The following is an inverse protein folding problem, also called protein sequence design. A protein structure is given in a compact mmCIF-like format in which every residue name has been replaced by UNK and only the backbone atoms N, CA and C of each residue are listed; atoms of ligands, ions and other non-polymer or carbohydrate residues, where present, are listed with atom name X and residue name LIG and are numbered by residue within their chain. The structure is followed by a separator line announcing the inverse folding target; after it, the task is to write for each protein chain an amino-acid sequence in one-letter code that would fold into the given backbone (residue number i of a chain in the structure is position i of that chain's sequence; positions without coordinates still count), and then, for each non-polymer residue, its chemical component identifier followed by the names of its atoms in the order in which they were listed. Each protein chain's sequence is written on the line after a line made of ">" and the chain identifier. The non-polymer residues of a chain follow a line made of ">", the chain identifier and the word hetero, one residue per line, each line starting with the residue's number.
data_IF_268253326976
#
_entry.id   IF_268253326976
#
_cell.length_a   1.000
_cell.length_b   1.000
_cell.length_c   1.000
_cell.angle_alpha   90.00
_cell.angle_beta   90.00
_cell.angle_gamma   90.00
#
_symmetry.space_group_name_H-M   'P 1'
#
loop_
_entity.id
_entity.type
_entity.pdbx_description
1 polymer ?
#
# COMPACT_ATOMS: atom_id res chain seq x y z
N UNK A 1 -12.20 27.62 38.49
CA UNK A 1 -11.53 26.07 38.45
C UNK A 1 -10.09 26.38 38.47
N UNK A 2 -9.15 25.67 39.05
CA UNK A 2 -7.72 25.71 39.05
C UNK A 2 -7.25 24.97 37.69
N UNK A 3 -6.20 26.08 37.10
CA UNK A 3 -6.12 25.43 36.04
C UNK A 3 -4.96 24.63 36.20
N UNK A 4 -5.12 23.36 35.27
CA UNK A 4 -4.58 21.70 35.75
C UNK A 4 -2.90 21.98 35.42
N UNK A 5 -2.61 23.07 34.43
CA UNK A 5 -1.45 23.24 34.25
C UNK A 5 -0.61 24.37 35.16
N UNK A 6 -0.97 24.90 36.28
CA UNK A 6 -0.71 25.22 37.21
C UNK A 6 0.40 24.27 38.57
N UNK A 7 -0.26 23.64 38.47
CA UNK A 7 0.48 22.80 39.24
C UNK A 7 1.21 21.64 38.78
N UNK A 8 1.40 21.39 37.69
CA UNK A 8 2.75 21.01 36.97
C UNK A 8 3.69 21.71 36.97
N UNK A 9 3.47 22.95 36.36
CA UNK A 9 4.51 24.28 36.56
C UNK A 9 4.98 24.47 37.81
N UNK A 10 4.54 24.64 38.80
CA UNK A 10 4.90 24.73 40.47
C UNK A 10 5.69 23.73 40.68
N UNK A 11 5.30 22.43 40.59
CA UNK A 11 6.18 20.85 40.64
C UNK A 11 7.17 20.92 40.16
N UNK A 12 7.14 21.15 38.96
CA UNK A 12 8.43 21.30 38.22
C UNK A 12 9.50 22.29 38.95
N UNK A 13 9.09 23.39 38.85
CA UNK A 13 9.76 24.72 39.00
C UNK A 13 10.55 24.29 40.82
N UNK A 14 9.97 23.76 41.38
CA UNK A 14 10.27 23.66 42.76
C UNK A 14 11.34 22.21 43.17
N UNK A 15 10.87 21.35 41.71
CA UNK A 15 12.29 20.06 41.80
C UNK A 15 13.49 21.13 40.87
N UNK A 16 13.45 22.00 40.16
CA UNK A 16 14.72 22.96 39.92
C UNK A 16 15.44 23.34 40.99
N UNK A 17 14.75 23.91 41.47
CA UNK A 17 15.65 24.51 42.60
C UNK A 17 16.40 23.33 43.50
N UNK A 18 15.64 22.03 43.91
CA UNK A 18 17.57 20.67 44.05
C UNK A 18 18.03 20.84 43.61
N UNK A 19 17.90 20.95 42.48
CA UNK A 19 19.22 20.61 41.23
C UNK A 19 20.08 21.87 41.32
N UNK A 20 19.69 23.75 41.38
CA UNK A 20 20.45 24.46 41.57
C UNK A 20 21.27 24.43 42.78
N UNK A 21 20.45 24.15 44.25
CA UNK A 21 21.28 23.98 45.41
C UNK A 21 22.14 22.90 45.42
N UNK A 22 21.55 22.13 45.18
CA UNK A 22 22.96 20.82 44.65
C UNK A 22 24.22 21.24 44.07
N UNK A 23 24.16 22.15 42.59
CA UNK A 23 25.28 23.25 42.30
C UNK A 23 25.70 24.09 43.29
N UNK A 24 25.18 24.35 44.44
CA UNK A 24 25.35 24.97 44.90
C UNK A 24 26.67 24.50 46.02
N UNK A 25 26.32 23.43 46.32
CA UNK A 25 26.95 22.85 47.05
C UNK A 25 28.23 22.24 46.75
N UNK A 26 28.20 22.25 45.24
CA UNK A 26 29.09 21.94 44.57
C UNK A 26 30.20 22.93 44.20
N UNK A 27 30.11 24.32 44.95
CA UNK A 27 30.70 25.23 44.70
C UNK A 27 30.44 26.31 43.35
N UNK A 28 29.35 25.85 42.97
CA UNK A 28 29.12 26.25 41.79
C UNK A 28 27.58 27.83 42.04
N UNK A 29 27.88 28.87 42.26
CA UNK A 29 26.56 29.74 43.49
C UNK A 29 26.13 30.20 41.60
N UNK A 30 25.38 29.43 41.82
CA UNK A 30 23.93 29.71 40.22
C UNK A 30 22.74 29.43 40.85
N UNK A 31 22.40 29.49 42.35
CA UNK A 31 21.18 29.80 42.68
C UNK A 31 21.14 31.09 43.32
N UNK A 32 22.46 31.63 44.25
CA UNK A 32 21.97 33.50 44.13
C UNK A 32 22.07 33.93 43.00
N UNK A 33 22.40 33.36 41.76
CA UNK A 33 21.93 34.12 40.42
C UNK A 33 20.71 34.18 40.17
N UNK A 34 20.28 33.19 40.19
CA UNK A 34 18.86 33.03 39.96
C UNK A 34 17.70 33.71 40.42
N UNK A 35 17.98 33.68 42.27
CA UNK A 35 17.39 34.84 42.24
C UNK A 35 17.42 36.16 42.69
N UNK A 36 19.01 36.41 42.59
CA UNK A 36 19.15 37.83 42.13
C UNK A 36 18.65 38.41 41.05
N UNK A 37 18.32 38.10 40.33
CA UNK A 37 17.46 38.19 39.08
C UNK A 37 16.27 38.04 38.79
N UNK A 38 15.56 37.33 39.91
CA UNK A 38 14.38 36.56 39.31
C UNK A 38 14.07 36.08 38.49
N UNK A 39 14.92 35.42 37.92
CA UNK A 39 15.07 34.21 37.02
C UNK A 39 14.36 32.74 37.07
N UNK A 40 13.31 32.30 36.24
CA UNK A 40 12.72 30.85 37.16
C UNK A 40 13.62 29.69 36.54
N UNK A 41 13.60 28.99 37.53
CA UNK A 41 14.48 28.01 38.01
C UNK A 41 14.61 27.16 36.62
N UNK A 42 13.29 26.67 36.38
CA UNK A 42 13.14 26.15 35.02
C UNK A 42 13.71 26.19 33.58
N UNK A 43 14.49 27.44 33.65
CA UNK A 43 15.02 28.07 32.33
C UNK A 43 16.71 27.39 32.86
N UNK A 44 17.07 26.89 33.68
CA UNK A 44 18.11 26.53 34.12
C UNK A 44 18.53 24.63 33.03
N UNK A 45 17.82 23.83 33.04
CA UNK A 45 17.71 22.49 32.64
C UNK A 45 17.28 22.78 30.80
N UNK A 46 16.17 24.08 30.81
CA UNK A 46 16.18 24.65 29.51
C UNK A 46 17.32 24.40 28.77
N UNK A 47 18.37 25.73 28.99
CA UNK A 47 19.60 26.39 28.67
C UNK A 47 20.27 25.19 28.53
N UNK A 48 20.66 23.90 29.29
CA UNK A 48 21.58 23.04 29.07
C UNK A 48 21.12 22.29 28.14
N UNK A 49 19.86 21.94 27.99
CA UNK A 49 19.00 21.14 26.59
C UNK A 49 19.68 22.05 25.04
N UNK A 50 19.62 22.86 25.31
CA UNK A 50 19.80 23.78 24.49
C UNK A 50 21.41 23.71 24.32
N UNK A 51 22.22 23.71 24.88
CA UNK A 51 23.41 23.26 24.90
C UNK A 51 24.16 22.37 24.08
N UNK A 52 23.04 21.17 24.85
CA UNK A 52 23.49 20.00 24.87
C UNK A 52 23.26 19.80 22.77
N UNK A 53 22.40 20.42 22.24
CA UNK A 53 21.73 20.40 20.98
C UNK A 53 22.63 21.16 20.37
N UNK A 54 23.01 22.26 21.02
CA UNK A 54 24.15 22.97 19.54
C UNK A 54 25.09 22.32 19.90
N UNK A 55 25.69 21.57 21.26
CA UNK A 55 27.02 20.39 20.87
C UNK A 55 26.81 19.77 19.91
N UNK A 56 25.69 18.81 19.57
CA UNK A 56 25.87 17.25 19.06
C UNK A 56 25.36 18.48 17.51
N UNK A 57 24.79 19.50 17.28
CA UNK A 57 24.79 20.14 15.81
C UNK A 57 25.99 20.47 15.37
N UNK A 58 26.91 20.75 16.45
CA UNK A 58 28.70 21.17 16.35
C UNK A 58 29.28 20.14 15.85
N UNK A 59 29.75 18.85 16.36
CA UNK A 59 29.87 17.72 16.54
C UNK A 59 29.71 16.59 16.04
N UNK A 60 28.45 16.41 14.77
CA UNK A 60 28.26 16.08 14.22
C UNK A 60 28.62 16.40 12.59
N UNK A 61 29.53 15.98 11.87
CA UNK A 61 30.29 16.00 11.22
C UNK A 61 29.51 16.17 9.49
N UNK A 62 29.61 17.18 9.10
CA UNK A 62 29.20 17.80 7.77
C UNK A 62 29.32 16.66 6.78
N UNK A 63 28.77 15.89 6.37
CA UNK A 63 28.89 15.07 5.47
C UNK A 63 30.26 13.68 5.54
N UNK A 64 29.46 12.76 5.64
CA UNK A 64 30.25 11.24 5.57
C UNK A 64 30.08 11.46 4.02
N UNK A 65 31.27 11.02 3.58
CA UNK A 65 31.95 10.37 2.09
C UNK A 65 30.70 9.36 1.41
N UNK A 66 30.50 10.23 0.39
CA UNK A 66 29.63 8.89 -0.54
C UNK A 66 29.93 7.57 -0.35
N UNK A 67 29.17 6.89 0.13
CA UNK A 67 29.27 5.33 0.00
C UNK A 67 30.52 4.86 -1.72
N UNK A 68 31.40 4.34 -1.71
CA UNK A 68 31.50 2.87 -2.29
C UNK A 68 32.21 2.78 -3.86
N UNK A 69 32.20 4.35 -4.55
CA UNK A 69 32.57 3.98 -5.93
C UNK A 69 33.74 3.35 -6.02
N UNK A 70 34.05 2.61 -7.28
CA UNK A 70 35.46 1.58 -7.61
C UNK A 70 35.19 0.51 -7.03
N UNK A 71 34.44 -0.54 -7.02
CA UNK A 71 34.49 -1.91 -6.55
C UNK A 71 33.94 -2.76 -7.67
N UNK A 72 33.62 -2.35 -9.09
CA UNK A 72 33.16 -2.57 -9.83
C UNK A 72 31.58 -3.41 -10.23
N UNK A 73 31.12 -2.83 -8.68
CA UNK A 73 29.50 -3.72 -8.65
C UNK A 73 28.45 -2.63 -8.19
N UNK A 74 27.51 -2.19 -9.28
CA UNK A 74 26.17 -1.53 -8.37
C UNK A 74 25.66 -1.69 -7.87
N UNK A 75 26.38 -1.57 -6.30
CA UNK A 75 25.50 -0.98 -5.32
C UNK A 75 23.98 -0.80 -4.66
N UNK A 76 23.30 -1.11 -3.78
CA UNK A 76 21.85 -0.63 -3.63
C UNK A 76 21.61 0.55 -3.82
N UNK A 77 22.31 1.65 -3.25
CA UNK A 77 22.91 2.85 -2.64
C UNK A 77 23.47 3.83 -4.02
N UNK A 78 23.88 3.01 -4.58
CA UNK A 78 24.48 3.65 -5.64
C UNK A 78 23.62 3.92 -7.26
N UNK A 79 23.70 4.86 -7.59
CA UNK A 79 22.76 4.91 -9.23
C UNK A 79 24.33 5.23 -9.48
N UNK A 80 23.50 5.56 -11.32
CA UNK A 80 24.60 6.56 -12.25
C UNK A 80 24.77 7.89 -12.10
N UNK A 81 24.48 7.93 -11.17
CA UNK A 81 24.12 9.83 -11.39
C UNK A 81 25.58 9.93 -9.95
N UNK A 82 25.60 8.98 -8.96
CA UNK A 82 26.40 8.82 -7.96
C UNK A 82 27.40 8.36 -7.65
N UNK A 83 27.52 6.65 -9.04
CA UNK A 83 28.85 5.86 -8.78
C UNK A 83 28.18 5.93 -10.44
N UNK A 84 29.27 6.68 -11.57
CA UNK A 84 28.88 6.32 -12.65
C UNK A 84 30.16 5.14 -13.04
N UNK A 85 30.86 4.99 -12.41
CA UNK A 85 32.25 4.15 -12.96
C UNK A 85 31.24 2.34 -12.35
N UNK A 86 30.64 2.35 -11.58
CA UNK A 86 30.19 1.08 -11.09
C UNK A 86 28.69 0.62 -11.94
N UNK A 87 27.82 1.24 -11.63
CA UNK A 87 26.44 1.62 -12.53
C UNK A 87 26.51 2.35 -13.87
N UNK A 88 27.43 2.26 -14.64
CA UNK A 88 27.45 2.87 -15.90
C UNK A 88 27.37 4.35 -16.16
N UNK A 89 27.24 4.68 -17.25
CA UNK A 89 26.84 6.44 -17.72
C UNK A 89 25.21 6.30 -17.43
N UNK A 90 24.77 7.44 -17.03
CA UNK A 90 22.92 8.05 -16.90
C UNK A 90 23.14 7.82 -18.65
N UNK A 91 22.54 6.89 -19.42
CA UNK A 91 21.73 7.36 -20.75
C UNK A 91 20.74 8.64 -20.43
N UNK A 92 20.78 9.68 -20.96
CA UNK A 92 20.44 10.95 -20.86
C UNK A 92 19.22 11.05 -21.80
N UNK A 93 18.86 9.95 -22.79
CA UNK A 93 17.49 10.38 -23.94
C UNK A 93 16.62 9.42 -22.86
N UNK A 94 15.62 10.17 -22.33
CA UNK A 94 14.67 9.51 -22.02
C UNK A 94 13.97 8.68 -23.07
N UNK A 95 13.57 7.40 -22.94
CA UNK A 95 13.00 6.43 -24.03
C UNK A 95 11.32 7.25 -24.43
N UNK A 96 11.91 7.35 -25.83
CA UNK A 96 10.81 7.66 -26.55
C UNK A 96 9.97 7.42 -26.76
N UNK A 97 7.88 7.52 -26.32
CA UNK A 97 7.25 7.22 -26.40
C UNK A 97 6.32 7.85 -25.24
N UNK A 98 5.12 7.13 -25.70
CA UNK A 98 3.82 7.28 -24.90
C UNK A 98 3.95 6.23 -23.61
N UNK A 99 3.92 6.83 -22.29
CA UNK A 99 3.54 5.75 -21.04
C UNK A 99 2.90 4.42 -21.06
N UNK A 100 2.65 3.58 -20.50
CA UNK A 100 1.54 2.83 -20.56
C UNK A 100 1.45 1.60 -19.37
N UNK A 101 0.20 1.08 -19.38
CA UNK A 101 0.35 0.16 -18.01
C UNK A 101 1.02 -1.31 -19.00
N UNK A 102 1.77 -2.18 -18.10
CA UNK A 102 1.94 -3.33 -18.60
C UNK A 102 1.73 -4.48 -17.57
N UNK A 103 0.84 -5.22 -18.19
CA UNK A 103 0.06 -6.15 -17.20
C UNK A 103 0.93 -7.44 -17.60
N UNK A 104 1.53 -7.96 -16.29
CA UNK A 104 2.18 -9.70 -16.24
C UNK A 104 1.30 -10.74 -15.36
N UNK A 105 0.80 -11.80 -16.45
CA UNK A 105 -0.03 -12.72 -15.92
C UNK A 105 0.83 -13.94 -15.72
N UNK A 106 0.71 -14.13 -14.35
CA UNK A 106 1.29 -15.46 -13.73
C UNK A 106 0.60 -16.23 -13.77
N UNK A 107 0.43 -17.48 -13.91
CA UNK A 107 -0.36 -19.10 -14.17
C UNK A 107 0.55 -19.79 -13.39
N UNK A 108 -0.55 -20.67 -13.05
CA UNK A 108 0.46 -21.75 -12.36
C UNK A 108 -0.40 -22.47 -10.92
N UNK A 109 0.52 -23.57 -10.40
CA UNK A 109 0.16 -23.95 -9.30
C UNK A 109 -1.12 -22.85 -8.36
N UNK A 110 -2.32 -23.12 -7.22
CA UNK A 110 -2.98 -22.51 -6.55
C UNK A 110 -1.79 -21.41 -5.69
N UNK A 111 -2.42 -19.90 -5.95
CA UNK A 111 -0.89 -19.01 -5.52
C UNK A 111 -1.14 -18.44 -4.06
N UNK A 112 -0.32 -19.72 -3.43
CA UNK A 112 -0.46 -20.05 -1.49
C UNK A 112 0.75 -19.12 -0.95
N UNK A 113 1.40 -18.11 -1.32
CA UNK A 113 2.39 -17.51 -1.15
C UNK A 113 2.60 -16.12 -2.13
N UNK A 114 3.53 -15.26 -1.63
CA UNK A 114 3.52 -14.37 -2.29
C UNK A 114 4.90 -14.53 -3.31
N UNK A 115 4.35 -13.75 -4.62
CA UNK A 115 5.29 -13.90 -6.00
C UNK A 115 5.51 -12.78 -6.37
N UNK A 116 7.45 -12.50 -5.97
CA UNK A 116 7.97 -11.23 -6.38
C UNK A 116 7.81 -10.95 -8.31
N UNK A 117 7.39 -10.25 -8.81
CA UNK A 117 7.90 -10.18 -10.26
C UNK A 117 8.54 -8.90 -10.41
N UNK A 118 9.83 -9.12 -11.19
CA UNK A 118 10.59 -8.23 -11.92
C UNK A 118 10.54 -7.88 -12.79
N UNK A 119 11.10 -6.41 -13.57
CA UNK A 119 10.87 -6.18 -15.36
C UNK A 119 12.47 -6.06 -15.24
N UNK A 120 12.83 -6.50 -16.75
CA UNK A 120 14.30 -6.28 -17.03
C UNK A 120 14.07 -5.55 -18.48
N UNK A 121 15.20 -5.14 -18.67
CA UNK A 121 15.03 -4.40 -20.09
C UNK A 121 16.01 -5.22 -20.73
N UNK A 122 16.46 -5.15 -22.32
CA UNK A 122 16.86 -5.79 -23.31
C UNK A 122 18.88 -6.46 -22.85
N UNK A 123 18.97 -5.38 -22.11
CA UNK A 123 20.45 -5.06 -21.61
C UNK A 123 20.24 -6.60 -20.17
N UNK A 124 19.73 -7.01 -20.01
CA UNK A 124 18.84 -7.51 -18.07
C UNK A 124 19.54 -6.49 -17.46
N UNK A 125 18.97 -5.48 -17.73
CA UNK A 125 19.01 -3.92 -16.24
C UNK A 125 17.67 -4.03 -15.96
N UNK A 126 17.36 -3.94 -14.41
CA UNK A 126 16.68 -3.93 -13.76
C UNK A 126 15.58 -2.41 -14.06
N UNK A 127 14.05 -2.57 -13.76
CA UNK A 127 13.11 -1.59 -14.16
C UNK A 127 12.38 -1.48 -13.21
N UNK A 128 11.71 -2.17 -12.72
CA UNK A 128 10.87 -2.14 -11.46
C UNK A 128 10.88 -3.73 -10.82
N UNK A 129 9.83 -3.66 -10.21
CA UNK A 129 9.09 -5.10 -9.21
C UNK A 129 8.11 -4.63 -8.43
N UNK A 130 7.00 -5.85 -8.31
CA UNK A 130 5.97 -5.99 -7.02
C UNK A 130 6.16 -7.62 -6.92
N UNK A 131 5.43 -7.12 -5.62
CA UNK A 131 5.38 -8.82 -4.65
C UNK A 131 4.07 -8.73 -4.76
N UNK A 132 3.70 -10.16 -4.23
CA UNK A 132 1.99 -9.80 -3.48
C UNK A 132 1.48 -11.64 -4.23
N UNK A 133 0.15 -11.58 -3.79
CA UNK A 133 -0.61 -12.92 -3.87
C UNK A 133 -1.73 -12.61 -4.77
N UNK A 134 -1.08 -12.61 -6.27
CA UNK A 134 -2.17 -12.20 -7.10
C UNK A 134 -1.71 -12.57 -8.35
N UNK A 135 -2.35 -13.31 -9.11
CA UNK A 135 -2.50 -13.99 -10.71
C UNK A 135 -2.43 -12.65 -11.67
N UNK A 136 -1.94 -11.54 -11.63
CA UNK A 136 -2.43 -10.40 -12.37
C UNK A 136 -1.18 -9.16 -11.67
N UNK A 137 0.08 -8.98 -12.10
CA UNK A 137 0.71 -7.89 -11.86
C UNK A 137 0.84 -6.57 -12.64
N UNK A 138 0.27 -4.95 -12.07
CA UNK A 138 -0.07 -4.57 -12.93
C UNK A 138 1.42 -3.57 -12.72
N UNK A 139 1.80 -3.24 -13.79
CA UNK A 139 3.17 -1.88 -13.84
C UNK A 139 2.90 -0.59 -14.69
N UNK A 140 3.25 0.13 -14.21
CA UNK A 140 2.51 1.82 -14.51
C UNK A 140 4.11 2.31 -15.19
N UNK A 141 4.02 2.95 -15.60
CA UNK A 141 5.12 4.46 -16.28
C UNK A 141 6.19 3.51 -17.44
N UNK A 142 5.19 2.44 -17.84
CA UNK A 142 6.37 1.77 -18.78
C UNK A 142 6.55 2.24 -20.12
N UNK A 143 7.86 2.93 -20.60
CA UNK A 143 7.87 2.79 -22.00
C UNK A 143 7.79 1.60 -23.16
N UNK A 144 7.88 2.25 -24.60
CA UNK A 144 7.65 1.37 -25.51
C UNK A 144 9.07 0.91 -25.99
N UNK A 145 9.73 -0.45 -25.22
CA UNK A 145 10.80 -0.91 -24.78
C UNK A 145 11.30 -2.77 -25.51
N UNK A 146 12.25 -3.72 -25.71
CA UNK A 146 12.06 -4.96 -25.08
C UNK A 146 12.08 -5.11 -23.86
N UNK A 147 11.33 -5.75 -23.51
CA UNK A 147 11.08 -6.21 -21.44
C UNK A 147 10.81 -7.77 -21.35
N UNK A 148 11.57 -8.59 -20.48
CA UNK A 148 10.97 -9.83 -19.83
C UNK A 148 10.88 -9.67 -18.57
N UNK A 149 10.16 -10.29 -18.30
CA UNK A 149 9.84 -10.47 -16.84
C UNK A 149 10.28 -11.57 -15.71
N UNK A 150 10.80 -11.63 -14.58
CA UNK A 150 11.39 -12.98 -13.73
C UNK A 150 10.52 -12.61 -12.90
N UNK A 151 9.67 -13.81 -12.32
CA UNK A 151 8.98 -14.40 -11.17
C UNK A 151 10.00 -15.09 -10.26
N UNK A 152 9.96 -14.57 -8.97
CA UNK A 152 10.96 -15.11 -8.33
C UNK A 152 9.96 -15.64 -6.91
N UNK A 153 10.01 -16.74 -6.81
CA UNK A 153 8.79 -17.57 -5.89
C UNK A 153 9.27 -17.76 -4.61
N UNK A 154 8.93 -17.79 -3.27
CA UNK A 154 9.03 -17.92 -1.94
C UNK A 154 10.11 -19.47 -1.87
N UNK A 155 10.13 -20.34 -2.77
CA UNK A 155 10.99 -21.25 -2.84
C UNK A 155 12.47 -20.95 -2.62
N UNK A 156 12.97 -19.77 -3.82
CA UNK A 156 13.98 -19.28 -3.70
C UNK A 156 14.29 -20.01 -5.74
N UNK A 157 13.22 -20.62 -6.12
CA UNK A 157 12.95 -20.59 -7.53
C UNK A 157 13.03 -19.17 -8.32
N UNK A 158 12.99 -19.20 -9.47
CA UNK A 158 13.00 -18.10 -10.57
C UNK A 158 12.41 -18.64 -11.89
N UNK A 159 11.35 -17.65 -12.41
CA UNK A 159 11.12 -18.42 -13.93
C UNK A 159 10.88 -16.99 -14.48
N UNK A 160 11.59 -17.03 -16.05
CA UNK A 160 11.50 -15.76 -16.73
C UNK A 160 11.18 -15.65 -18.26
N UNK A 161 10.33 -14.88 -18.37
CA UNK A 161 9.88 -14.66 -19.93
C UNK A 161 10.81 -14.67 -20.66
N UNK A 162 10.50 -14.70 -22.53
CA UNK A 162 11.14 -14.64 -23.16
C UNK A 162 11.60 -13.15 -23.20
N UNK A 163 12.34 -12.51 -23.98
CA UNK A 163 12.42 -10.61 -24.47
C UNK A 163 11.45 -10.31 -25.03
N UNK A 164 10.52 -9.55 -24.77
CA UNK A 164 9.18 -8.96 -25.61
C UNK A 164 8.84 -8.05 -25.99
N UNK A 165 8.84 -7.38 -26.93
CA UNK A 165 8.50 -5.81 -27.37
C UNK A 165 7.38 -5.43 -27.13
N UNK A 166 7.36 -4.52 -25.87
CA UNK A 166 5.73 -4.04 -25.34
C UNK A 166 5.28 -2.70 -25.65
N UNK A 167 4.53 -2.62 -26.19
CA UNK A 167 3.99 -1.10 -26.49
C UNK A 167 2.55 -1.24 -25.92
N UNK A 168 1.71 -0.42 -25.73
CA UNK A 168 0.36 -0.31 -26.25
C UNK A 168 -1.00 -0.62 -26.70
N UNK A 169 -0.20 -1.69 -27.74
CA UNK A 169 -0.97 -2.74 -28.47
C UNK A 169 -0.61 -3.81 -27.56
N UNK A 170 0.78 -4.21 -27.48
CA UNK A 170 0.90 -5.10 -26.54
C UNK A 170 1.81 -5.05 -25.18
N UNK A 171 1.04 -5.14 -24.07
CA UNK A 171 1.02 -4.70 -23.03
C UNK A 171 0.83 -5.61 -21.98
N UNK A 172 1.23 -7.10 -22.48
CA UNK A 172 0.92 -8.60 -21.63
C UNK A 172 2.02 -9.05 -21.58
N UNK A 173 2.53 -9.42 -20.80
CA UNK A 173 3.64 -10.95 -20.89
C UNK A 173 3.01 -11.79 -19.80
N UNK A 174 3.06 -13.13 -20.20
CA UNK A 174 2.91 -14.79 -19.13
C UNK A 174 4.00 -14.95 -18.72
N UNK A 175 3.69 -15.37 -17.16
CA UNK A 175 4.65 -16.25 -16.83
C UNK A 175 4.35 -18.01 -16.31
N UNK A 176 4.74 -18.93 -16.40
CA UNK A 176 4.14 -19.96 -15.70
C UNK A 176 5.27 -20.32 -14.72
N UNK A 177 4.42 -20.52 -13.99
CA UNK A 177 5.24 -20.78 -12.23
C UNK A 177 5.28 -22.54 -11.95
N UNK A 178 6.17 -22.98 -11.75
CA UNK A 178 6.77 -24.14 -11.59
C UNK A 178 5.83 -24.74 -10.66
N UNK A 179 5.41 -26.24 -10.51
CA UNK A 179 4.86 -26.75 -8.94
C UNK A 179 4.95 -26.85 -7.80
N UNK A 180 6.52 -26.81 -7.71
CA UNK A 180 7.59 -26.35 -6.91
C UNK A 180 7.60 -25.08 -5.96
N UNK A 181 6.91 -23.88 -7.11
CA UNK A 181 7.09 -22.48 -6.56
C UNK A 181 6.77 -22.27 -4.72
N UNK A 182 5.73 -22.90 -4.58
CA UNK A 182 5.46 -22.55 -3.36
C UNK A 182 5.91 -23.70 -2.05
N UNK A 183 6.44 -24.57 -2.65
CA UNK A 183 7.46 -25.55 -1.48
C UNK A 183 8.60 -25.02 -1.11
N UNK A 184 8.57 -24.80 0.50
CA UNK A 184 9.57 -23.97 1.43
C UNK A 184 10.24 -24.96 1.42
N UNK A 185 11.56 -24.56 0.96
CA UNK A 185 12.95 -25.59 1.47
C UNK A 185 12.98 -25.43 3.15
N UNK A 186 12.32 -26.37 3.81
CA UNK A 186 12.45 -26.33 4.68
C UNK A 186 13.44 -27.62 4.63
N UNK A 187 14.62 -27.63 5.29
CA UNK A 187 15.27 -28.93 5.72
C UNK A 187 14.29 -30.10 6.57
N UNK A 188 14.13 -30.84 5.60
CA UNK A 188 13.32 -32.02 6.52
C UNK A 188 14.52 -32.90 6.39
N UNK A 189 14.35 -32.85 8.04
CA UNK A 189 14.90 -33.87 8.78
C UNK A 189 14.67 -35.25 8.47
N UNK A 190 15.08 -35.98 7.75
CA UNK A 190 14.50 -37.48 7.55
C UNK A 190 15.62 -38.32 8.26
N UNK A 191 14.51 -39.26 9.79
CA UNK A 191 15.26 -40.32 10.03
C UNK A 191 15.38 -40.51 11.98
N UNK A 192 14.16 -39.87 12.02
CA UNK A 192 13.54 -40.06 13.10
C UNK A 192 12.48 -41.47 13.42
N UNK A 193 11.90 -42.17 12.80
CA UNK A 193 11.38 -43.03 12.62
C UNK A 193 9.81 -43.16 12.32
N UNK A 194 9.24 -41.46 12.07
CA UNK A 194 8.33 -40.93 11.79
C UNK A 194 7.35 -40.44 10.95
N UNK A 195 6.37 -40.54 10.56
CA UNK A 195 6.27 -39.77 8.84
C UNK A 195 5.51 -38.60 9.65
N UNK A 196 6.27 -37.00 9.40
CA UNK A 196 5.62 -35.68 10.20
C UNK A 196 5.25 -34.91 8.97
N UNK A 197 3.75 -35.20 8.13
CA UNK A 197 3.38 -34.99 6.95
C UNK A 197 3.18 -33.36 7.29
N UNK A 198 3.54 -32.79 8.70
CA UNK A 198 3.57 -31.30 9.01
C UNK A 198 4.70 -30.23 8.88
N UNK A 199 5.50 -31.52 9.28
CA UNK A 199 7.03 -30.91 8.73
C UNK A 199 7.02 -31.06 7.57
N UNK A 200 6.77 -31.25 6.38
CA UNK A 200 6.45 -31.34 4.92
C UNK A 200 7.32 -32.97 4.54
N UNK A 201 7.59 -33.69 5.84
CA UNK A 201 7.58 -34.65 5.14
C UNK A 201 6.87 -35.87 4.39
N UNK A 202 7.22 -36.44 3.12
CA UNK A 202 6.49 -37.30 1.71
C UNK A 202 7.45 -38.29 1.78
N UNK A 203 6.60 -39.34 0.93
CA UNK A 203 7.24 -40.19 0.83
C UNK A 203 8.64 -39.83 -0.43
N UNK A 204 8.34 -39.09 -1.00
CA UNK A 204 9.31 -38.39 -2.07
C UNK A 204 10.57 -37.97 -1.21
N UNK A 205 10.20 -36.89 -0.61
CA UNK A 205 11.37 -36.74 0.38
C UNK A 205 12.11 -37.23 1.48
N UNK A 206 11.36 -38.42 1.95
CA UNK A 206 11.55 -39.19 3.55
C UNK A 206 11.29 -40.88 3.33
N UNK A 207 11.70 -41.30 2.46
CA UNK A 207 11.39 -42.77 2.57
C UNK A 207 11.84 -43.42 3.49
N UNK A 208 12.70 -43.43 3.99
CA UNK A 208 13.34 -43.88 5.45
C UNK A 208 11.94 -43.88 6.24
N UNK A 209 11.39 -42.83 6.91
CA UNK A 209 10.21 -42.70 7.97
C UNK A 209 9.31 -42.92 7.41
N UNK A 210 8.46 -42.72 5.77
CA UNK A 210 7.04 -42.83 5.54
C UNK A 210 7.23 -43.98 4.72
N UNK A 211 7.84 -44.98 5.09
CA UNK A 211 7.56 -46.03 4.02
C UNK A 211 7.16 -46.29 2.51
N UNK A 212 6.79 -47.59 2.05
CA UNK A 212 5.40 -48.03 1.19
C UNK A 212 4.46 -47.52 1.27
N UNK A 213 3.84 -47.14 0.06
CA UNK A 213 2.59 -46.20 -0.02
C UNK A 213 1.77 -47.35 0.54
N UNK A 214 0.92 -47.54 1.45
CA UNK A 214 -0.46 -48.13 1.67
C UNK A 214 -1.36 -47.35 0.47
N UNK A 215 -1.87 -48.03 -0.72
CA UNK A 215 -2.86 -47.27 -1.17
C UNK A 215 -4.03 -47.22 -0.78
N UNK A 216 -4.47 -46.03 0.30
CA UNK A 216 -6.05 -45.94 0.50
C UNK A 216 -5.78 -44.20 1.27
N UNK A 217 -5.70 -43.27 -0.32
CA UNK A 217 -6.15 -42.07 -0.36
C UNK A 217 -6.32 -41.38 -1.82
N UNK A 218 -7.66 -41.78 -2.35
CA UNK A 218 -7.64 -40.53 -3.22
C UNK A 218 -7.81 -39.27 -2.80
N UNK A 219 -6.74 -38.13 -3.12
CA UNK A 219 -6.95 -36.87 -1.89
C UNK A 219 -8.54 -36.46 -2.19
N UNK A 220 -8.84 -35.86 -1.08
CA UNK A 220 -10.40 -35.18 -0.99
C UNK A 220 -10.70 -34.33 -2.11
N UNK A 221 -12.16 -34.84 -2.83
CA UNK A 221 -12.18 -34.21 -3.75
C UNK A 221 -11.79 -31.91 -3.24
N UNK A 222 -11.48 -31.85 -4.11
CA UNK A 222 -11.02 -30.25 -4.01
C UNK A 222 -12.85 -29.53 -3.13
N UNK A 223 -12.41 -28.69 -1.96
CA UNK A 223 -13.79 -28.47 -1.55
C UNK A 223 -15.05 -27.38 -2.69
N UNK A 224 -15.91 -28.09 -2.70
CA UNK A 224 -17.15 -27.82 -3.76
C UNK A 224 -17.25 -26.44 -3.32
N UNK A 225 -16.98 -25.64 -4.04
CA UNK A 225 -17.78 -24.14 -3.84
C UNK A 225 -18.78 -23.79 -4.11
N UNK A 226 -19.57 -23.32 -3.01
CA UNK A 226 -20.80 -23.16 -2.61
C UNK A 226 -21.24 -21.78 -2.85
N UNK A 227 -22.07 -21.70 -3.46
CA UNK A 227 -22.58 -20.39 -3.87
C UNK A 227 -24.49 -20.30 -3.46
N UNK A 228 -24.39 -19.04 -2.71
CA UNK A 228 -25.73 -18.55 -2.77
C UNK A 228 -26.56 -17.69 -3.42
N UNK A 229 -27.86 -17.39 -3.40
CA UNK A 229 -28.57 -16.09 -3.87
C UNK A 229 -28.61 -15.12 -3.63
N UNK A 230 -28.68 -14.08 -4.16
CA UNK A 230 -29.04 -12.47 -3.61
C UNK A 230 -29.85 -12.35 -4.71
N UNK A 231 -31.76 -12.19 -4.21
CA UNK A 231 -32.76 -11.36 -4.99
C UNK A 231 -32.51 -9.91 -5.05
N UNK A 232 -32.37 -8.91 -5.86
CA UNK A 232 -32.32 -7.75 -5.09
C UNK A 232 -33.63 -6.76 -6.33
N UNK A 233 -34.23 -6.14 -5.53
CA UNK A 233 -35.54 -4.90 -6.12
C UNK A 233 -34.65 -3.61 -6.37
N UNK A 234 -34.51 -2.82 -7.16
CA UNK A 234 -34.35 -1.11 -7.33
C UNK A 234 -35.51 -0.29 -7.74
N UNK A 235 -35.94 -0.02 -6.35
CA UNK A 235 -37.09 1.02 -6.79
C UNK A 235 -36.77 2.50 -6.46
N UNK A 236 -37.51 3.37 -6.54
CA UNK A 236 -37.39 4.75 -6.74
C UNK A 236 -38.05 5.20 -5.51
N UNK A 237 -37.17 5.63 -4.75
CA UNK A 237 -37.64 6.04 -3.21
C UNK A 237 -38.78 6.88 -3.27
N UNK A 238 -39.41 7.59 -4.01
CA UNK A 238 -40.80 8.95 -3.81
C UNK A 238 -41.67 7.57 -4.26
N UNK A 239 -41.33 7.37 -5.45
CA UNK A 239 -42.52 6.56 -6.35
C UNK A 239 -42.77 5.52 -5.86
N UNK A 240 -41.90 4.16 -5.62
CA UNK A 240 -42.13 3.17 -5.50
C UNK A 240 -42.11 2.26 -6.35
N UNK A 241 -41.94 2.37 -7.91
CA UNK A 241 -42.13 1.72 -8.90
C UNK A 241 -40.49 1.20 -8.77
N UNK A 242 -40.10 0.10 -10.00
CA UNK A 242 -39.09 -0.62 -10.08
C UNK A 242 -38.36 0.59 -11.31
N UNK A 243 -37.07 0.83 -10.67
CA UNK A 243 -36.44 1.27 -11.82
C UNK A 243 -35.33 0.90 -12.97
N UNK A 244 -35.72 1.06 -14.23
CA UNK A 244 -35.25 0.42 -15.20
C UNK A 244 -33.92 1.13 -15.68
N UNK A 245 -32.84 -0.14 -16.13
CA UNK A 245 -31.37 0.42 -16.50
C UNK A 245 -30.71 0.51 -14.86
N UNK A 246 -30.58 -0.73 -14.13
CA UNK A 246 -30.09 0.01 -12.96
C UNK A 246 -28.70 -0.89 -13.01
N UNK A 247 -27.07 -0.46 -12.86
CA UNK A 247 -26.05 -1.38 -12.90
C UNK A 247 -25.86 -1.66 -11.23
N UNK A 248 -26.14 -2.86 -10.79
CA UNK A 248 -25.97 -3.14 -9.37
C UNK A 248 -24.69 -3.87 -9.34
N UNK A 249 -23.58 -3.53 -8.36
CA UNK A 249 -22.06 -4.28 -8.48
C UNK A 249 -22.41 -5.21 -6.85
N UNK A 250 -22.31 -6.39 -6.85
CA UNK A 250 -22.22 -6.73 -5.48
C UNK A 250 -20.17 -7.09 -4.53
N UNK A 251 -19.88 -6.21 -4.04
CA UNK A 251 -18.47 -6.10 -3.36
C UNK A 251 -18.37 -6.94 -1.99
N UNK A 252 -17.30 -7.59 -1.95
CA UNK A 252 -17.06 -8.27 -0.54
C UNK A 252 -16.60 -7.09 0.60
N UNK A 253 -17.27 -7.26 1.61
CA UNK A 253 -17.11 -6.25 2.84
C UNK A 253 -15.53 -6.09 2.97
N UNK A 254 -14.99 -6.98 2.68
CA UNK A 254 -13.63 -7.18 3.58
C UNK A 254 -12.46 -6.51 2.83
N UNK A 255 -12.59 -6.38 1.47
CA UNK A 255 -11.49 -6.19 0.71
C UNK A 255 -12.06 -5.09 -0.46
N UNK A 256 -13.35 -4.92 -0.84
CA UNK A 256 -14.07 -4.47 -1.98
C UNK A 256 -13.28 -5.03 -2.96
N UNK A 257 -13.19 -6.09 -3.33
CA UNK A 257 -13.35 -7.14 -4.53
C UNK A 257 -15.13 -7.45 -4.83
N UNK A 258 -14.69 -6.87 -6.41
CA UNK A 258 -16.50 -7.50 -6.73
C UNK A 258 -16.35 -8.93 -6.97
N UNK A 259 -17.50 -9.27 -6.73
CA UNK A 259 -17.89 -10.56 -6.51
C UNK A 259 -18.91 -10.98 -7.93
N UNK A 260 -19.68 -9.70 -8.15
CA UNK A 260 -21.01 -9.95 -9.41
C UNK A 260 -21.61 -8.52 -9.87
N UNK A 261 -21.88 -8.37 -11.00
CA UNK A 261 -21.99 -7.17 -11.48
C UNK A 261 -23.22 -7.58 -12.56
N UNK A 262 -24.47 -6.84 -12.23
CA UNK A 262 -26.11 -6.97 -13.43
C UNK A 262 -26.29 -5.56 -13.38
N UNK A 263 -26.87 -5.81 -14.68
CA UNK A 263 -27.45 -4.29 -15.15
C UNK A 263 -28.99 -5.00 -15.56
N UNK A 264 -29.92 -4.28 -14.45
CA UNK A 264 -31.12 -4.79 -13.77
C UNK A 264 -32.22 -4.03 -15.20
N UNK A 265 -32.81 -5.30 -15.31
CA UNK A 265 -34.15 -4.66 -16.58
C UNK A 265 -35.77 -5.01 -15.77
N UNK A 266 -36.63 -3.41 -15.22
CA UNK A 266 -37.20 -3.68 -14.43
C UNK A 266 -36.88 -3.30 -13.34
N UNK A 267 -36.00 -3.32 -12.60
CA UNK A 267 -35.90 -3.01 -11.34
C UNK A 267 -35.38 -4.39 -10.59
N UNK A 268 -35.25 -5.59 -11.27
CA UNK A 268 -34.53 -7.01 -10.72
C UNK A 268 -34.01 -7.47 -11.59
N UNK A 269 -33.23 -8.55 -10.72
CA UNK A 269 -32.11 -9.53 -10.87
C UNK A 269 -31.43 -10.13 -9.70
N UNK A 270 -30.88 -11.59 -9.74
CA UNK A 270 -30.77 -12.26 -9.13
C UNK A 270 -28.92 -12.46 -8.69
N UNK A 271 -28.63 -12.30 -8.12
CA UNK A 271 -26.65 -12.65 -7.85
C UNK A 271 -26.46 -14.12 -7.36
N UNK A 272 -25.73 -14.61 -7.96
CA UNK A 272 -24.99 -16.04 -7.77
C UNK A 272 -24.09 -15.32 -7.06
N UNK A 273 -23.56 -15.59 -5.64
CA UNK A 273 -22.28 -15.18 -4.87
C UNK A 273 -21.90 -16.39 -3.84
N UNK A 274 -20.49 -16.37 -4.15
CA UNK A 274 -19.86 -17.66 -3.31
C UNK A 274 -20.38 -17.37 -1.83
N UNK A 275 -21.01 -18.41 -1.07
CA UNK A 275 -21.25 -18.31 0.54
C UNK A 275 -20.30 -18.24 1.13
N UNK A 276 -20.35 -18.20 2.62
CA UNK A 276 -19.58 -17.71 3.74
C UNK A 276 -18.90 -16.76 3.54
N UNK A 277 -19.36 -15.49 2.75
CA UNK A 277 -19.02 -14.00 2.95
C UNK A 277 -19.81 -12.80 2.78
N UNK A 278 -19.65 -11.91 3.40
CA UNK A 278 -20.44 -10.87 3.75
C UNK A 278 -20.01 -10.06 2.47
N UNK A 279 -21.50 -9.75 1.75
CA UNK A 279 -21.33 -8.37 0.52
C UNK A 279 -21.92 -7.31 0.71
N UNK A 280 -21.65 -6.05 0.38
CA UNK A 280 -22.11 -4.70 0.19
C UNK A 280 -22.58 -4.92 -1.18
N UNK A 281 -24.26 -3.89 -1.76
CA UNK A 281 -24.32 -3.66 -2.81
C UNK A 281 -24.22 -2.23 -3.05
N UNK A 282 -23.28 -1.89 -4.09
CA UNK A 282 -23.86 -0.59 -4.50
C UNK A 282 -24.61 -0.37 -5.88
N UNK A 283 -25.39 0.87 -6.14
CA UNK A 283 -26.45 0.65 -7.59
C UNK A 283 -26.40 2.03 -7.99
N UNK A 284 -25.99 1.63 -9.52
CA UNK A 284 -26.27 3.65 -10.07
C UNK A 284 -27.52 3.36 -11.42
N UNK A 285 -27.77 4.66 -11.17
CA UNK A 285 -29.16 4.37 -12.46
C UNK A 285 -29.15 6.32 -12.95
N UNK A 286 -28.99 6.39 -14.15
CA UNK A 286 -29.45 7.63 -14.91
C UNK A 286 -30.39 8.44 -14.13
N UNK A 287 -30.13 9.57 -13.95
CA UNK A 287 -31.43 10.63 -12.93
C UNK A 287 -31.30 10.56 -11.77
N UNK A 288 -30.28 9.27 -11.19
CA UNK A 288 -30.30 9.13 -9.33
C UNK A 288 -29.06 9.20 -8.87
N UNK A 289 -29.64 9.80 -7.09
CA UNK A 289 -28.01 9.43 -6.24
C UNK A 289 -28.38 7.92 -6.41
N UNK A 290 -26.23 7.72 -6.63
CA UNK A 290 -26.03 6.49 -6.14
C UNK A 290 -26.25 5.65 -4.82
N UNK A 291 -26.60 4.73 -4.83
CA UNK A 291 -26.94 3.83 -3.55
C UNK A 291 -25.79 3.30 -3.14
N UNK A 292 -24.70 3.70 -2.20
CA UNK A 292 -23.68 3.00 -1.34
C UNK A 292 -23.62 1.80 -0.34
N UNK A 293 -23.87 0.87 -0.77
CA UNK A 293 -23.87 -0.28 0.32
C UNK A 293 -22.87 -0.30 1.76
N UNK A 294 -21.83 0.58 1.17
CA UNK A 294 -20.75 -0.07 1.82
C UNK A 294 -21.48 0.98 3.31
N UNK A 295 -21.73 2.16 3.65
CA UNK A 295 -22.00 3.19 4.40
C UNK A 295 -23.06 2.39 5.24
N UNK A 296 -24.03 1.68 4.72
CA UNK A 296 -25.71 0.90 5.52
C UNK A 296 -25.38 -0.30 5.86
N UNK A 297 -25.12 -0.78 6.93
CA UNK A 297 -24.96 -1.78 7.59
C UNK A 297 -26.76 -2.48 7.14
N UNK A 298 -28.08 -1.89 7.03
CA UNK A 298 -28.98 -2.43 6.40
C UNK A 298 -28.41 -3.25 5.01
N UNK A 299 -27.73 -2.97 4.46
CA UNK A 299 -27.45 -3.19 3.27
C UNK A 299 -26.28 -4.82 3.14
N UNK A 300 -25.70 -4.48 4.26
CA UNK A 300 -24.73 -5.94 4.05
C UNK A 300 -25.33 -7.46 4.22
N UNK A 301 -24.81 -8.06 3.46
CA UNK A 301 -25.47 -9.61 3.35
C UNK A 301 -24.89 -10.35 3.47
N UNK A 302 -24.98 -11.81 4.51
CA UNK A 302 -24.23 -12.71 4.79
C UNK A 302 -24.81 -13.58 3.77
N UNK A 303 -24.05 -14.01 2.69
CA UNK A 303 -24.21 -15.35 1.79
C UNK A 303 -24.31 -16.58 1.94
N UNK A 304 -25.30 -16.95 2.20
CA UNK A 304 -25.61 -18.24 2.70
C UNK A 304 -25.52 -19.56 2.06
N UNK A 305 -25.00 -20.76 1.91
CA UNK A 305 -25.16 -21.73 0.87
C UNK A 305 -26.39 -22.36 0.27
N UNK A 306 -27.65 -22.05 1.32
CA UNK A 306 -28.92 -22.92 0.67
C UNK A 306 -29.86 -21.52 0.87
N UNK A 307 -29.50 -20.09 1.43
CA UNK A 307 -30.76 -19.12 1.13
C UNK A 307 -30.60 -18.25 -0.14
N UNK A 308 -31.69 -18.03 -0.28
CA UNK A 308 -32.10 -16.48 -1.16
C UNK A 308 -32.46 -15.52 -0.24
N UNK A 309 -31.50 -14.28 -0.32
CA UNK A 309 -31.46 -13.30 0.68
C UNK A 309 -32.37 -12.21 -0.68
N UNK A 310 -33.47 -11.74 -0.18
CA UNK A 310 -34.22 -10.39 -0.89
C UNK A 310 -33.96 -9.34 -0.05
N UNK A 311 -33.41 -8.53 -1.10
CA UNK A 311 -33.35 -7.21 -0.66
C UNK A 311 -33.85 -6.45 -1.73
N UNK A 312 -34.36 -4.85 -1.29
CA UNK A 312 -35.21 -3.95 -1.59
C UNK A 312 -33.90 -2.54 -1.49
N UNK A 313 -33.44 -2.20 -2.64
CA UNK A 313 -32.52 -0.87 -2.55
C UNK A 313 -33.58 0.49 -3.06
N UNK A 314 -33.87 1.22 -2.09
CA UNK A 314 -34.52 2.65 -2.29
C UNK A 314 -33.28 3.84 -3.04
N UNK A 315 -33.67 4.26 -4.33
CA UNK A 315 -32.68 4.69 -5.15
C UNK A 315 -33.40 6.19 -4.71
N UNK A 316 -32.68 7.56 -4.37
CA UNK A 316 -33.41 8.87 -4.00
C UNK A 316 -33.04 9.52 -6.19
N UNK A 317 -34.58 10.16 -6.75
CA UNK A 317 -34.22 10.53 -7.74
C UNK A 317 -32.71 12.10 -7.85
N UNK A 318 -32.06 12.24 -8.92
CA UNK A 318 -31.36 13.52 -8.73
C UNK A 318 -31.77 14.74 -9.40
N UNK A 319 -31.37 15.52 -9.24
CA UNK A 319 -32.32 17.05 -9.66
C UNK A 319 -30.87 17.49 -10.82
N UNK A 320 -29.55 16.54 -10.86
CA UNK A 320 -28.56 17.24 -11.72
C UNK A 320 -29.48 17.17 -13.17
N UNK A 321 -28.73 17.49 -14.02
CA UNK A 321 -28.93 17.64 -15.42
C UNK A 321 -28.22 16.13 -15.82
N UNK A 322 -28.95 15.29 -16.74
CA UNK A 322 -27.91 14.23 -17.43
C UNK A 322 -26.01 14.97 -17.67
N UNK A 323 -25.51 14.75 -17.66
CA UNK A 323 -23.95 15.08 -17.72
C UNK A 323 -23.55 16.15 -17.12
N UNK A 324 -23.90 16.63 -16.09
CA UNK A 324 -23.60 17.84 -15.39
C UNK A 324 -22.65 17.39 -14.94
N UNK A 325 -21.12 18.45 -14.40
CA UNK A 325 -19.91 18.08 -14.20
C UNK A 325 -19.69 19.03 -13.06
N UNK A 326 -19.55 18.07 -11.63
CA UNK A 326 -18.74 18.87 -10.79
C UNK A 326 -17.12 18.50 -10.83
N UNK A 327 -17.10 19.59 -9.58
CA UNK A 327 -15.39 19.57 -9.71
C UNK A 327 -15.27 18.98 -8.13
N UNK A 328 -14.10 17.92 -8.34
CA UNK A 328 -13.63 16.96 -7.49
C UNK A 328 -12.46 17.43 -7.02
N UNK A 329 -11.70 18.19 -6.28
CA UNK A 329 -10.60 19.07 -5.07
C UNK A 329 -10.12 17.63 -4.48
N UNK A 330 -8.78 17.24 -4.90
CA UNK A 330 -7.88 16.11 -3.91
C UNK A 330 -6.80 16.64 -3.39
N UNK A 331 -6.55 17.41 -2.06
CA UNK A 331 -5.35 17.59 -1.33
C UNK A 331 -4.95 17.01 -0.69
N UNK A 332 -3.52 16.43 -0.83
CA UNK A 332 -2.23 15.46 -0.27
C UNK A 332 -1.67 16.37 0.47
N UNK A 333 -1.59 15.91 1.69
CA UNK A 333 -0.72 16.47 2.95
C UNK A 333 -0.11 15.14 3.81
N UNK A 334 1.18 15.63 3.77
CA UNK A 334 1.90 14.93 5.07
C UNK A 334 1.72 15.49 6.18
N UNK A 335 0.98 15.04 7.24
CA UNK A 335 0.86 15.86 8.05
C UNK A 335 -0.13 17.00 8.38
N UNK A 336 0.15 18.47 8.53
CA UNK A 336 0.11 19.80 7.74
C UNK A 336 0.56 20.30 6.36
N UNK A 337 1.94 19.56 6.64
CA UNK A 337 2.44 19.81 5.02
C UNK A 337 1.75 19.72 3.99
N UNK A 338 1.59 20.44 2.78
CA UNK A 338 1.36 20.12 1.34
C UNK A 338 2.12 19.13 1.23
N UNK A 339 1.77 18.31 0.06
CA UNK A 339 2.87 17.21 -0.82
C UNK A 339 2.98 17.69 -2.11
N UNK A 340 4.04 18.40 -2.59
CA UNK A 340 4.30 18.64 -4.28
C UNK A 340 4.46 18.13 -4.98
N UNK A 341 4.87 16.36 -4.83
CA UNK A 341 5.15 15.77 -5.85
C UNK A 341 4.29 14.22 -5.74
N UNK A 342 4.56 13.16 -6.96
CA UNK A 342 3.82 12.55 -6.62
C UNK A 342 2.89 12.16 -7.59
N UNK A 343 1.71 11.47 -7.65
CA UNK A 343 0.80 10.56 -8.36
C UNK A 343 -0.46 10.71 -8.06
N UNK A 344 -1.84 11.15 -8.42
CA UNK A 344 -2.98 10.71 -7.16
C UNK A 344 -3.95 10.37 -8.65
N UNK A 345 -4.85 9.67 -8.77
CA UNK A 345 -5.58 8.44 -9.28
C UNK A 345 -6.97 9.07 -8.95
N UNK A 346 -7.84 9.24 -9.40
CA UNK A 346 -9.42 8.98 -8.73
C UNK A 346 -10.09 8.28 -9.59
N UNK A 347 -10.86 7.06 -9.04
CA UNK A 347 -11.27 6.24 -9.11
C UNK A 347 -12.81 5.98 -9.33
N UNK A 348 -13.81 5.25 -9.48
CA UNK A 348 -15.27 5.11 -9.98
C UNK A 348 -15.89 4.29 -8.70
N UNK A 349 -16.25 4.52 -7.53
CA UNK A 349 -16.46 3.30 -6.83
C UNK A 349 -17.53 2.46 -7.59
N UNK A 350 -18.24 2.59 -8.51
CA UNK A 350 -19.66 2.53 -8.79
C UNK A 350 -19.38 0.98 -9.43
N UNK A 351 -17.80 1.21 -10.34
CA UNK A 351 -17.82 0.85 -11.53
C UNK A 351 -16.23 -0.22 -11.11
N UNK A 352 -16.36 -0.83 -9.62
CA UNK A 352 -15.25 -1.55 -9.25
C UNK A 352 -14.08 -0.84 -9.18
N UNK A 353 -14.26 0.32 -8.93
CA UNK A 353 -12.32 0.88 -8.50
C UNK A 353 -11.98 1.06 -10.10
N UNK A 354 -12.39 1.37 -10.40
CA UNK A 354 -12.25 1.60 -12.44
C UNK A 354 -11.53 3.33 -12.35
N UNK A 355 -10.28 2.81 -12.60
CA UNK A 355 -9.45 4.72 -12.62
C UNK A 355 -10.39 5.30 -13.79
N UNK A 356 -10.21 6.37 -13.18
CA UNK A 356 -11.27 7.82 -14.27
C UNK A 356 -10.23 8.77 -14.59
N UNK A 357 -9.35 8.88 -13.65
CA UNK A 357 -8.40 10.31 -14.10
C UNK A 357 -7.06 10.21 -13.33
N UNK A 358 -6.32 10.85 -13.68
CA UNK A 358 -5.06 10.82 -12.57
C UNK A 358 -4.41 12.08 -13.42
N UNK A 359 -3.31 12.89 -12.25
CA UNK A 359 -2.49 13.97 -12.46
C UNK A 359 -1.74 13.57 -11.18
N UNK A 360 -0.21 14.51 -11.84
CA UNK A 360 0.56 14.98 -11.19
C UNK A 360 0.57 15.95 -9.98
N UNK A 361 0.79 15.94 -8.76
CA UNK A 361 0.92 16.65 -7.77
C UNK A 361 1.56 18.05 -7.66
N UNK A 362 2.80 17.94 -8.98
CA UNK A 362 3.31 19.05 -9.08
C UNK A 362 2.94 19.97 -10.02
N UNK A 363 1.76 19.42 -10.67
CA UNK A 363 0.75 20.88 -11.66
C UNK A 363 -0.03 21.28 -10.46
N UNK A 364 -0.53 20.96 -9.55
CA UNK A 364 -1.47 21.22 -8.11
C UNK A 364 -0.98 23.02 -7.53
N UNK A 365 -1.99 23.30 -6.92
CA UNK A 365 -1.59 24.63 -6.41
C UNK A 365 -1.81 24.14 -4.66
N UNK A 366 -0.46 24.01 -3.76
CA UNK A 366 -0.69 24.11 -2.21
C UNK A 366 -1.52 21.93 -2.18
N UNK A 367 -0.27 21.62 -3.15
CA UNK A 367 -0.67 19.85 -2.99
C UNK A 367 -1.90 19.47 -3.47
N UNK A 368 -3.04 20.59 -4.13
CA UNK A 368 -4.50 20.04 -4.44
C UNK A 368 -4.15 20.27 -5.49
N UNK A 369 -5.14 18.67 -6.41
CA UNK A 369 -5.46 18.75 -7.77
C UNK A 369 -7.22 18.75 -7.94
N UNK A 370 -7.10 19.34 -8.82
CA UNK A 370 -9.00 19.42 -9.61
C UNK A 370 -9.16 18.88 -10.23
N UNK A 371 -10.20 17.86 -10.85
CA UNK A 371 -10.88 16.62 -12.00
C UNK A 371 -11.96 17.71 -11.72
N UNK A 372 -12.41 17.19 -12.85
CA UNK A 372 -13.54 17.36 -13.41
C UNK A 372 -14.56 15.60 -13.63
N UNK A 373 -15.31 15.47 -12.89
CA UNK A 373 -15.96 14.20 -12.54
C UNK A 373 -17.52 14.67 -12.95
N UNK A 374 -18.31 13.71 -13.08
CA UNK A 374 -19.91 14.10 -13.95
C UNK A 374 -20.47 13.57 -12.20
N UNK A 375 -21.10 14.43 -12.12
CA UNK A 375 -21.91 14.53 -11.21
C UNK A 375 -22.98 13.29 -10.99
N UNK A 376 -23.47 13.22 -9.58
CA UNK A 376 -23.66 12.09 -8.81
C UNK A 376 -22.66 10.44 -9.49
N UNK A 377 -21.64 10.62 -9.64
CA UNK A 377 -20.61 9.45 -9.64
C UNK A 377 -20.08 9.43 -8.32
N UNK A 378 -20.04 8.42 -7.75
CA UNK A 378 -19.35 8.17 -6.21
C UNK A 378 -17.87 7.36 -6.95
N UNK A 379 -16.98 8.68 -6.20
CA UNK A 379 -15.64 8.07 -6.12
C UNK A 379 -14.40 8.32 -4.94
N UNK A 380 -13.03 7.19 -5.23
CA UNK A 380 -12.47 7.40 -4.22
C UNK A 380 -10.96 8.42 -5.19
N UNK A 381 -10.11 8.55 -4.38
CA UNK A 381 -9.05 9.21 -4.87
C UNK A 381 -7.78 8.15 -3.74
N UNK A 382 -6.67 7.87 -4.43
CA UNK A 382 -5.44 7.37 -3.68
C UNK A 382 -4.42 8.01 -4.70
N UNK A 383 -3.22 8.06 -3.75
CA UNK A 383 -1.63 8.46 -4.28
C UNK A 383 -1.17 7.52 -4.28
N UNK A 384 -1.18 6.98 -6.20
CA UNK A 384 -0.87 5.46 -6.83
C UNK A 384 0.73 5.46 -7.22
N UNK A 385 1.57 6.74 -6.96
CA UNK A 385 2.82 7.43 -7.24
C UNK A 385 3.55 8.24 -6.35
N UNK A 386 3.68 7.48 -4.23
CA UNK A 386 3.82 8.56 -3.92
C UNK A 386 5.48 8.82 -4.06
N UNK A 387 5.85 10.00 -3.29
CA UNK A 387 7.06 10.48 -3.48
C UNK A 387 7.91 9.71 -2.71
N UNK A 388 9.11 9.61 -2.76
CA UNK A 388 10.49 8.78 -2.30
C UNK A 388 10.34 9.19 -0.62
N UNK A 389 10.31 7.58 -0.13
CA UNK A 389 10.56 7.84 1.57
C UNK A 389 8.82 8.02 1.66
N UNK A 390 7.55 7.66 0.96
CA UNK A 390 5.92 7.79 1.07
C UNK A 390 5.76 6.33 0.76
N UNK A 391 5.14 5.92 1.79
CA UNK A 391 4.13 4.56 1.45
C UNK A 391 3.04 5.09 0.71
N UNK A 392 2.57 4.76 -0.34
CA UNK A 392 1.22 5.30 -0.81
C UNK A 392 0.17 5.03 -0.42
N UNK A 393 -0.75 5.87 -0.32
CA UNK A 393 -2.05 6.05 0.76
C UNK A 393 -2.42 5.02 0.47
N UNK A 394 -3.42 4.48 1.47
CA UNK A 394 -4.98 3.79 1.04
C UNK A 394 -5.85 4.84 0.39
N UNK A 395 -6.92 3.88 -0.37
CA UNK A 395 -8.03 4.62 -0.84
C UNK A 395 -8.64 5.50 0.08
N UNK A 396 -9.16 7.10 -0.42
CA UNK A 396 -9.87 7.71 0.67
C UNK A 396 -10.92 7.18 1.13
N UNK A 397 -11.80 8.00 1.67
CA UNK A 397 -13.16 7.47 1.57
C UNK A 397 -14.34 7.58 0.34
N UNK A 398 -15.01 7.40 0.39
CA UNK A 398 -16.12 7.37 -0.95
C UNK A 398 -16.50 9.13 -0.77
N UNK A 399 -16.72 9.37 -1.87
CA UNK A 399 -17.30 11.18 -1.98
C UNK A 399 -18.51 10.89 -3.55
N UNK A 400 -19.22 11.39 -3.13
CA UNK A 400 -20.11 11.75 -4.35
C UNK A 400 -20.23 13.06 -4.54
N UNK A 401 -19.87 13.38 -5.91
CA UNK A 401 -19.72 14.27 -6.61
C UNK A 401 -21.19 14.79 -7.08
N UNK A 402 -20.83 15.99 -6.42
CA UNK A 402 -22.09 17.54 -6.65
C UNK A 402 -21.60 18.63 -7.63
N UNK A 403 -22.55 18.82 -7.78
CA UNK A 403 -22.15 20.41 -9.13
C UNK A 403 -21.65 21.31 -8.22
N UNK A 404 -21.40 21.22 -6.91
CA UNK A 404 -20.42 22.18 -6.50
C UNK A 404 -18.82 21.43 -6.09
N UNK A 405 -17.92 21.98 -5.07
CA UNK A 405 -16.69 21.82 -5.32
C UNK A 405 -16.53 20.45 -4.22
N UNK A 406 -16.32 19.21 -4.53
CA UNK A 406 -16.45 17.86 -3.63
C UNK A 406 -14.77 18.20 -3.30
N UNK A 407 -14.63 18.07 -1.65
CA UNK A 407 -13.21 17.94 -1.41
C UNK A 407 -12.57 16.64 -1.10
N UNK A 408 -11.98 15.95 -1.18
CA UNK A 408 -10.93 14.55 -0.92
C UNK A 408 -9.62 15.12 0.15
N UNK A 409 -9.15 14.60 1.49
CA UNK A 409 -7.60 15.31 1.50
C UNK A 409 -7.71 14.02 2.07
N UNK A 410 -6.13 13.55 1.20
CA UNK A 410 -5.06 11.94 1.53
C UNK A 410 -3.92 12.15 2.39
N UNK A 411 -3.55 11.86 3.44
CA UNK A 411 -2.79 11.80 4.81
C UNK A 411 -1.52 11.16 4.08
N UNK A 412 -0.47 11.48 3.97
CA UNK A 412 0.87 9.90 3.68
C UNK A 412 2.01 10.48 4.95
N UNK A 413 1.64 8.57 5.07
CA UNK A 413 3.10 8.73 5.96
C UNK A 413 4.07 8.36 5.49
N UNK A 414 5.10 9.43 5.69
CA UNK A 414 6.11 9.13 5.24
C UNK A 414 7.14 8.72 6.05
N UNK A 415 8.12 7.83 5.84
CA UNK A 415 8.79 7.72 6.88
C UNK A 415 10.08 9.21 6.85
N UNK A 416 9.54 10.07 8.07
CA UNK A 416 10.59 10.77 8.12
C UNK A 416 11.63 10.19 8.14
N UNK A 417 13.06 10.84 7.32
CA UNK A 417 14.13 10.11 7.00
C UNK A 417 14.80 9.40 8.39
N UNK A 418 14.61 7.95 8.35
CA UNK A 418 14.93 7.41 9.95
C UNK A 418 16.26 7.48 9.46
N UNK A 419 17.00 8.35 10.18
CA UNK A 419 18.64 8.39 9.79
C UNK A 419 18.90 7.07 10.40
N UNK A 420 19.45 7.22 8.79
CA UNK A 420 19.79 5.44 8.77
C UNK A 420 20.63 5.01 9.72
N UNK A 421 20.30 4.29 11.73
CA UNK A 421 21.64 4.72 11.81
C UNK A 421 22.38 3.18 11.36
N UNK A 422 23.25 3.67 10.74
CA UNK A 422 24.43 2.61 10.03
C UNK A 422 24.74 2.02 10.58
N UNK A 423 24.71 1.04 11.20
CA UNK A 423 25.18 -0.22 12.32
C UNK A 423 26.52 -0.42 11.77
N UNK A 424 27.48 0.34 11.84
CA UNK A 424 28.94 -0.18 11.73
C UNK A 424 29.11 -1.36 12.32
N UNK A 425 29.57 -2.53 11.44
CA UNK A 425 30.03 -3.88 12.17
C UNK A 425 31.19 -3.89 11.79
N UNK A 426 31.90 -3.80 13.02
CA UNK A 426 33.14 -3.88 13.80
C UNK A 426 33.76 -5.30 13.76
N UNK A 427 34.01 -6.09 12.99
CA UNK A 427 34.49 -7.25 13.00
C UNK A 427 35.97 -7.45 13.42
N UNK A 428 36.45 -7.72 14.30
CA UNK A 428 37.56 -7.82 15.36
C UNK A 428 38.41 -9.33 15.33
N UNK A 429 39.23 -9.58 15.52
CA UNK A 429 39.85 -11.29 15.86
C UNK A 429 39.76 -11.21 17.52
N UNK A 430 40.58 -12.65 17.59
CA UNK A 430 40.45 -12.57 19.43
C UNK A 430 41.35 -12.05 19.82
N UNK A 431 42.22 -10.94 19.25
CA UNK A 431 43.22 -9.94 19.56
C UNK A 431 43.17 -8.43 19.01
N UNK A 432 42.11 -8.22 19.64
CA UNK A 432 41.08 -6.77 19.31
C UNK A 432 41.21 -6.41 18.00
N UNK A 433 42.09 -6.65 16.84
CA UNK A 433 42.36 -6.33 15.71
C UNK A 433 41.35 -6.28 14.69
N UNK A 434 41.26 -5.22 13.93
CA UNK A 434 40.11 -4.80 12.81
C UNK A 434 40.50 -5.65 11.84
N UNK A 435 39.51 -6.59 11.35
CA UNK A 435 39.25 -7.15 10.42
C UNK A 435 38.94 -6.76 8.98
N UNK A 436 37.83 -5.97 9.12
CA UNK A 436 37.31 -5.50 8.58
C UNK A 436 35.81 -4.78 8.90
N UNK A 437 35.47 -3.24 7.95
CA UNK A 437 34.27 -2.84 8.78
C UNK A 437 33.11 -2.01 7.07
N UNK A 438 32.08 -2.65 7.59
CA UNK A 438 31.08 -2.34 6.77
C UNK A 438 30.42 -0.69 7.07
#
# INVERSE_FOLDING_TARGET
>A
MANPLAGIYNSINDKCWDLLDWLYDKGIPLAEYFEKYNIPPILFPLAIILVIALIIWLLLPAGAPVAGCGDGICGTTETCGTCAQDCGNCTTTPPTGEAFMLIVTVTGPALNGDVTVSLYDENQRYITDQSGRKAQFKFYNIYPQKISATATCPSGKRESSTLQQVDKDKNQIFLNLPMDCFDTVRNVECGDGRCDYNLGETQANCYADCGPEISEDTPPPPPIEQYGAIDITVVDAITGEPIDIVLVSALRSSDDILEDQKTLTNGHATFNIRSGKEVYLNAIADGYLPFLGMDNTSVRVYVSPEGMEFITIRMMPSDAPLGAQGTLEVCVTRGDEPVLTGTVSVFDVTSGNQMLRQSDLGTGIEGCLRFTVDVNKAVKAAVTSPPQGCTPSGFSDTVTITEDVSRISLNLTCQEEVEMAAVRVLVRDRFNRLLTQN
#
